data_IF_117129402035
#
_entry.id   IF_117129402035
#
_cell.length_a   1.000
_cell.length_b   1.000
_cell.length_c   1.000
_cell.angle_alpha   90.00
_cell.angle_beta   90.00
_cell.angle_gamma   90.00
#
_symmetry.space_group_name_H-M   'P 1'
#
loop_
_entity.id
_entity.type
_entity.pdbx_description
1 polymer ?
#
# COMPACT_ATOMS: atom_id res chain seq x y z
N UNK A 1 -0.02 1.93 8.01
CA UNK A 1 1.44 2.34 6.99
C UNK A 1 2.94 2.03 7.92
N UNK A 2 3.83 2.66 8.11
CA UNK A 2 5.07 2.77 8.28
C UNK A 2 4.95 1.87 9.73
N UNK A 3 3.92 2.00 10.70
CA UNK A 3 4.10 1.32 11.70
C UNK A 3 4.19 -0.51 11.36
N UNK A 4 2.78 -0.57 10.88
CA UNK A 4 2.81 -2.01 10.19
C UNK A 4 3.61 -2.42 9.74
N UNK A 5 4.27 -1.61 8.42
CA UNK A 5 5.65 -2.08 7.48
C UNK A 5 6.70 -2.48 8.51
N UNK A 6 7.32 -1.84 9.48
CA UNK A 6 7.81 -2.05 10.69
C UNK A 6 7.40 -3.09 11.41
N UNK A 7 6.47 -3.81 12.00
CA UNK A 7 5.95 -4.96 12.94
C UNK A 7 5.81 -5.97 11.73
N UNK A 8 5.43 -5.95 10.53
CA UNK A 8 5.59 -6.82 9.72
C UNK A 8 7.09 -7.39 9.35
N UNK A 9 7.88 -6.31 9.60
CA UNK A 9 9.83 -7.00 9.38
C UNK A 9 10.15 -7.39 10.69
N UNK A 10 9.29 -6.98 11.89
CA UNK A 10 9.72 -7.46 13.09
C UNK A 10 8.88 -8.84 13.14
N UNK A 11 8.38 -9.14 12.22
CA UNK A 11 7.36 -10.63 12.64
C UNK A 11 8.65 -11.27 11.30
N UNK A 12 9.06 -11.01 10.75
CA UNK A 12 9.63 -11.82 9.02
C UNK A 12 10.87 -11.93 9.96
N UNK A 13 11.58 -11.52 11.23
CA UNK A 13 12.68 -11.58 11.94
C UNK A 13 12.41 -12.49 12.74
N UNK A 14 11.64 -12.82 13.12
CA UNK A 14 10.76 -14.14 14.68
C UNK A 14 10.11 -14.79 14.67
N UNK A 15 9.57 -15.05 13.64
CA UNK A 15 8.87 -15.92 13.28
C UNK A 15 9.39 -16.92 11.57
N UNK A 16 9.00 -18.15 11.80
CA UNK A 16 9.23 -18.86 10.10
C UNK A 16 8.27 -18.08 9.61
N UNK A 17 9.05 -18.31 7.84
CA UNK A 17 8.64 -17.79 6.86
C UNK A 17 7.42 -18.25 6.31
N UNK A 18 6.85 -19.51 6.75
CA UNK A 18 5.50 -19.91 6.17
C UNK A 18 4.61 -19.56 7.32
N UNK A 19 4.99 -19.12 8.08
CA UNK A 19 3.38 -18.17 9.02
C UNK A 19 3.05 -16.89 8.48
N UNK A 20 3.90 -16.03 7.56
CA UNK A 20 3.97 -15.09 7.13
C UNK A 20 3.41 -15.05 5.28
N UNK A 21 3.11 -16.27 4.85
CA UNK A 21 2.67 -16.62 3.78
C UNK A 21 1.00 -16.16 3.61
N UNK A 22 0.41 -15.18 3.56
CA UNK A 22 -0.45 -14.98 3.60
C UNK A 22 -1.08 -14.40 2.28
N UNK A 23 -1.86 -15.83 2.11
CA UNK A 23 -3.30 -15.96 0.78
C UNK A 23 -3.94 -14.43 0.39
N UNK A 24 -4.36 -13.77 1.31
CA UNK A 24 -5.20 -12.39 1.26
C UNK A 24 -4.67 -11.46 1.90
N UNK A 25 -5.14 -10.51 1.78
CA UNK A 25 -4.43 -9.18 1.95
C UNK A 25 -5.04 -7.97 2.01
N UNK A 26 -5.99 -6.87 2.97
CA UNK A 26 -6.51 -6.08 3.08
C UNK A 26 -6.34 -4.71 3.23
N UNK A 27 -6.39 -3.99 2.92
CA UNK A 27 -5.83 -2.63 2.79
C UNK A 27 -6.38 -0.96 3.45
N UNK A 28 -6.97 -0.16 3.95
CA UNK A 28 -7.54 1.05 4.01
C UNK A 28 -6.27 1.93 3.89
N UNK A 29 -6.53 2.91 3.48
CA UNK A 29 -5.55 4.38 3.39
C UNK A 29 -4.29 4.26 3.16
N UNK A 30 -3.30 4.21 4.17
CA UNK A 30 -1.87 3.78 4.08
C UNK A 30 -1.47 2.79 3.93
N UNK A 31 -2.49 1.78 4.69
CA UNK A 31 -2.65 0.05 5.06
C UNK A 31 -2.50 -0.46 3.65
N UNK A 32 -3.42 0.21 2.62
CA UNK A 32 -3.58 -0.32 0.79
C UNK A 32 -1.95 0.61 0.20
N UNK A 33 -1.08 0.89 0.53
CA UNK A 33 -0.32 0.79 0.28
C UNK A 33 1.06 -0.38 0.55
N UNK A 34 0.85 -0.63 1.75
CA UNK A 34 1.26 -2.36 2.78
C UNK A 34 0.43 -3.16 1.73
N UNK A 35 -0.31 -3.62 1.62
CA UNK A 35 -1.43 -4.11 0.99
C UNK A 35 -0.79 -4.48 -0.57
N UNK A 36 -0.72 -3.24 -1.55
CA UNK A 36 -0.33 -3.29 -2.65
C UNK A 36 1.51 -3.48 -2.68
N UNK A 37 2.19 -3.41 -1.80
CA UNK A 37 3.75 -3.47 -1.72
C UNK A 37 3.83 -4.93 -1.18
N UNK A 38 3.04 -5.62 -0.45
CA UNK A 38 3.50 -7.44 -0.39
C UNK A 38 2.84 -8.04 -1.37
N UNK A 39 1.60 -7.66 -1.97
CA UNK A 39 0.92 -8.13 -3.12
C UNK A 39 1.78 -8.14 -4.41
N UNK A 40 2.41 -7.71 -4.67
CA UNK A 40 3.74 -7.35 -5.91
C UNK A 40 4.73 -9.03 -5.67
N UNK A 41 4.69 -9.44 -4.71
CA UNK A 41 5.80 -10.26 -4.69
C UNK A 41 4.94 -11.91 -4.48
N UNK A 42 6.05 -12.95 -4.69
CA UNK A 42 5.01 -14.01 -4.61
C UNK A 42 4.32 -14.62 -2.98
N UNK A 43 3.79 -15.25 -2.08
CA UNK A 43 3.19 -15.31 -0.61
C UNK A 43 4.45 -15.84 -0.11
N UNK A 44 5.37 -16.95 -1.14
CA UNK A 44 6.50 -17.43 -0.54
C UNK A 44 7.63 -16.80 -0.11
N UNK A 45 7.91 -15.59 -1.05
CA UNK A 45 8.95 -14.69 -0.95
C UNK A 45 8.97 -13.42 -0.14
N UNK A 46 8.54 -13.89 1.10
CA UNK A 46 8.24 -13.27 2.27
C UNK A 46 9.86 -12.53 2.42
N UNK A 47 10.82 -12.60 2.25
CA UNK A 47 12.29 -11.87 2.57
C UNK A 47 12.14 -10.83 1.90
N UNK A 48 12.03 -10.53 0.79
CA UNK A 48 11.97 -9.68 -0.45
C UNK A 48 10.72 -8.59 -0.39
N UNK A 49 9.74 -9.48 0.12
CA UNK A 49 7.83 -8.73 0.62
C UNK A 49 8.71 -7.86 1.60
N UNK A 50 9.03 -8.40 2.90
CA UNK A 50 9.43 -7.44 4.00
C UNK A 50 10.73 -6.20 3.83
N UNK A 51 11.57 -6.65 3.02
CA UNK A 51 12.41 -5.45 3.20
C UNK A 51 12.23 -4.58 2.56
N UNK A 52 11.21 -4.71 1.26
CA UNK A 52 10.64 -4.26 -0.07
C UNK A 52 9.78 -3.42 0.85
N UNK A 53 9.29 -3.55 1.62
CA UNK A 53 7.97 -2.84 2.11
C UNK A 53 8.72 -2.02 3.21
N UNK A 54 9.59 -2.13 4.05
CA UNK A 54 10.79 -1.33 4.90
C UNK A 54 11.00 -0.26 4.07
N UNK A 55 12.21 -0.62 3.17
CA UNK A 55 12.09 0.08 2.14
C UNK A 55 11.78 1.38 1.80
N UNK A 56 10.23 1.01 1.05
CA UNK A 56 9.56 1.73 0.61
C UNK A 56 8.65 2.93 1.80
N UNK A 57 8.79 2.53 2.93
CA UNK A 57 8.16 3.81 3.62
C UNK A 57 9.44 4.52 4.22
N UNK A 58 10.61 3.95 4.42
CA UNK A 58 11.97 4.50 4.37
C UNK A 58 11.93 5.74 3.89
N UNK A 59 11.72 5.70 2.22
CA UNK A 59 11.87 6.19 1.20
C UNK A 59 10.64 6.87 0.41
N UNK A 60 9.66 6.78 1.30
CA UNK A 60 8.60 7.81 1.40
C UNK A 60 8.53 9.34 1.88
N UNK A 61 9.54 9.69 2.34
CA UNK A 61 10.19 10.65 3.07
C UNK A 61 10.65 11.61 2.13
N UNK A 62 11.64 11.02 1.64
CA UNK A 62 12.31 11.52 0.65
C UNK A 62 12.02 12.12 -0.50
N UNK A 63 10.59 12.46 -1.09
CA UNK A 63 9.67 13.26 -1.88
C UNK A 63 9.74 14.83 -1.17
N UNK A 64 10.00 15.63 -1.84
CA UNK A 64 9.28 16.93 -2.76
C UNK A 64 8.11 17.05 -1.74
N UNK A 65 8.28 17.62 -0.47
CA UNK A 65 7.25 17.52 0.39
C UNK A 65 6.07 17.54 -0.17
N UNK A 66 4.84 16.48 0.75
CA UNK A 66 3.31 16.24 -0.01
C UNK A 66 2.84 17.48 0.43
N UNK A 67 3.72 18.58 1.15
CA UNK A 67 2.69 19.73 1.16
C UNK A 67 3.12 20.99 -0.14
N UNK A 68 3.70 20.71 -1.16
CA UNK A 68 4.31 21.56 -2.11
C UNK A 68 3.29 21.48 -3.73
N UNK A 69 2.18 21.81 -3.36
CA UNK A 69 1.76 22.17 -5.12
C UNK A 69 0.39 23.30 -4.88
N UNK A 70 0.02 23.37 -3.24
CA UNK A 70 -1.00 24.72 -2.88
C UNK A 70 -0.94 25.31 -1.33
N UNK A 71 -0.83 25.73 -0.74
CA UNK A 71 -1.07 26.32 0.39
C UNK A 71 -1.91 25.60 1.81
N UNK A 72 -2.10 25.03 2.25
CA UNK A 72 -2.86 24.31 3.28
C UNK A 72 -4.29 25.31 3.21
N UNK A 73 -4.42 26.44 3.29
CA UNK A 73 -5.16 27.26 2.93
C UNK A 73 -5.85 27.70 1.96
N UNK A 74 -5.29 27.56 0.69
CA UNK A 74 -5.50 27.68 -0.37
C UNK A 74 -6.10 26.21 -1.05
N UNK A 75 -5.84 25.20 -0.13
CA UNK A 75 -6.20 23.88 -0.43
C UNK A 75 -7.68 23.68 -0.11
N UNK A 76 -7.71 23.91 1.15
CA UNK A 76 -9.26 24.09 2.11
C UNK A 76 -10.09 25.32 1.60
N UNK A 77 -9.76 26.28 0.96
CA UNK A 77 -10.75 27.38 0.42
C UNK A 77 -11.06 27.20 -1.33
N UNK A 78 -9.96 27.23 -2.34
CA UNK A 78 -10.36 26.73 -3.17
C UNK A 78 -9.81 25.30 -4.08
N UNK A 79 -9.80 24.35 -3.21
CA UNK A 79 -9.64 22.91 -4.02
C UNK A 79 -10.43 21.99 -3.52
N UNK A 80 -10.16 20.87 -4.07
CA UNK A 80 -10.73 19.76 -3.36
C UNK A 80 -10.44 18.87 -2.06
N UNK A 81 -8.94 18.97 -1.49
CA UNK A 81 -8.40 18.84 -0.01
C UNK A 81 -7.26 19.86 0.14
N UNK A 82 -7.51 19.89 1.21
CA UNK A 82 -5.92 20.29 1.97
C UNK A 82 -4.48 20.37 1.24
N UNK A 83 -4.38 19.04 0.47
CA UNK A 83 -3.17 18.81 0.16
C UNK A 83 -3.54 17.99 -1.45
N UNK A 84 -2.40 17.94 -2.72
CA UNK A 84 -2.73 17.08 -3.73
C UNK A 84 -2.21 15.82 -3.36
N UNK A 85 -2.40 14.96 -4.49
CA UNK A 85 -2.10 13.78 -4.07
C UNK A 85 -0.85 13.42 -5.72
N UNK A 86 -0.58 14.36 -6.46
CA UNK A 86 0.19 14.43 -7.57
C UNK A 86 1.58 13.70 -7.68
N UNK A 87 2.58 14.43 -6.44
CA UNK A 87 3.58 13.54 -6.28
C UNK A 87 3.64 12.43 -5.71
N UNK A 88 2.38 11.70 -4.83
CA UNK A 88 2.10 10.49 -4.50
C UNK A 88 1.72 9.45 -5.24
N UNK A 89 0.89 9.62 -5.99
CA UNK A 89 0.69 9.18 -6.99
C UNK A 89 1.45 8.97 -8.01
N UNK A 90 2.27 10.54 -8.85
CA UNK A 90 3.83 10.32 -9.46
C UNK A 90 4.21 8.78 -8.88
N UNK A 91 4.58 9.07 -7.98
CA UNK A 91 5.95 8.23 -6.95
C UNK A 91 5.21 6.90 -6.85
N UNK A 92 4.36 6.52 -6.56
CA UNK A 92 3.73 5.06 -6.36
C UNK A 92 4.31 4.49 -7.72
N UNK A 93 3.55 5.32 -8.53
CA UNK A 93 3.77 4.75 -10.17
C UNK A 93 5.19 4.18 -10.72
N UNK A 94 6.01 5.31 -10.06
CA UNK A 94 7.24 4.73 -10.43
C UNK A 94 8.16 3.77 -9.78
N UNK A 95 7.59 3.43 -8.30
CA UNK A 95 8.44 2.77 -7.36
C UNK A 95 7.87 1.04 -7.36
N UNK A 96 6.49 0.52 -7.58
CA UNK A 96 5.59 -0.39 -8.24
C UNK A 96 6.57 -1.72 -8.46
N UNK A 97 7.75 -2.89 -8.28
CA UNK A 97 8.27 -3.91 -9.12
C UNK A 97 7.72 -4.27 -9.93
N UNK A 98 6.43 -4.07 -9.45
CA UNK A 98 5.75 -5.12 -11.04
C UNK A 98 4.50 -4.52 -10.91
N UNK A 99 3.48 -4.29 -11.70
CA UNK A 99 2.41 -4.21 -11.85
C UNK A 99 1.09 -5.37 -11.93
N UNK A 100 1.32 -6.82 -11.63
CA UNK A 100 0.42 -7.55 -11.46
C UNK A 100 0.60 -7.54 -9.75
N UNK A 101 -0.63 -8.53 -8.98
CA UNK A 101 -0.71 -8.37 -7.89
C UNK A 101 -0.56 -10.50 -7.58
N UNK A 102 0.02 -10.77 -7.31
CA UNK A 102 0.46 -12.24 -6.91
C UNK A 102 -0.59 -12.82 -5.86
N UNK A 103 -1.68 -12.22 -5.16
CA UNK A 103 -2.17 -12.74 -3.89
C UNK A 103 -3.65 -11.76 -4.02
N UNK A 104 -4.54 -12.80 -3.16
CA UNK A 104 -5.95 -11.94 -3.01
C UNK A 104 -5.56 -10.53 -2.29
N UNK A 105 -6.49 -9.71 -3.11
CA UNK A 105 -6.32 -8.36 -2.62
C UNK A 105 -7.34 -7.95 -2.32
N UNK A 106 -7.55 -6.73 -1.17
CA UNK A 106 -8.72 -6.02 -1.24
C UNK A 106 -8.59 -4.43 -0.72
N UNK A 107 -8.84 -3.83 -1.29
CA UNK A 107 -8.68 -2.47 -1.27
C UNK A 107 -10.40 -1.69 -0.81
N UNK A 108 -10.19 -0.75 0.23
CA UNK A 108 -11.46 -0.14 0.68
C UNK A 108 -11.23 1.52 0.83
N UNK A 109 -12.17 2.11 0.16
CA UNK A 109 -12.28 3.36 0.12
C UNK A 109 -13.91 3.79 0.43
N UNK A 110 -14.59 5.39 0.65
CA UNK A 110 -15.51 5.77 0.87
C UNK A 110 -15.87 6.52 -0.07
N UNK A 111 -17.30 6.33 -1.23
CA UNK A 111 -17.62 7.39 -2.13
C UNK A 111 -17.86 8.43 -1.25
N UNK A 112 -17.65 9.45 -1.48
CA UNK A 112 -18.43 11.24 -0.56
C UNK A 112 -19.45 11.56 -1.46
N UNK A 113 -19.63 10.96 -2.42
CA UNK A 113 -21.12 11.24 -2.70
C UNK A 113 -22.27 10.95 -2.12
N UNK A 114 -22.39 9.52 -2.14
CA UNK A 114 -23.30 8.43 -1.80
C UNK A 114 -22.86 7.83 -0.47
N UNK A 115 -21.65 8.49 -0.20
CA UNK A 115 -21.52 8.07 1.77
C UNK A 115 -21.44 6.42 1.64
N UNK A 116 -21.05 5.85 0.79
CA UNK A 116 -21.47 4.41 0.73
C UNK A 116 -19.45 3.75 0.73
N UNK A 117 -19.06 2.84 1.61
CA UNK A 117 -18.38 2.02 1.65
C UNK A 117 -17.99 1.18 0.14
N UNK A 118 -17.26 0.87 -0.19
CA UNK A 118 -16.52 0.84 -1.42
C UNK A 118 -15.49 -0.20 -1.35
N UNK A 119 -15.40 -1.65 -1.83
CA UNK A 119 -14.54 -2.85 -1.75
C UNK A 119 -13.96 -2.90 -3.25
N UNK A 120 -13.22 -2.89 -3.38
CA UNK A 120 -11.91 -3.57 -4.50
C UNK A 120 -11.58 -4.78 -4.43
N UNK A 121 -12.41 -5.87 -4.77
CA UNK A 121 -11.37 -7.06 -4.88
C UNK A 121 -10.58 -7.58 -5.82
N UNK A 122 -9.12 -7.85 -5.80
CA UNK A 122 -8.65 -8.31 -6.69
C UNK A 122 -8.37 -9.89 -6.60
N UNK A 123 -8.85 -11.03 -7.55
CA UNK A 123 -8.11 -12.10 -7.28
C UNK A 123 -6.76 -12.80 -7.94
N UNK A 124 -6.07 -13.39 -7.71
CA UNK A 124 -5.15 -13.90 -8.37
C UNK A 124 -5.74 -14.51 -9.48
N UNK A 125 -5.35 -15.15 -10.76
CA UNK A 125 -5.58 -16.40 -11.32
C UNK A 125 -4.46 -16.88 -11.26
N UNK A 126 -4.44 -17.74 -10.12
CA UNK A 126 -3.94 -18.96 -9.75
C UNK A 126 -4.82 -19.84 -8.74
N UNK A 127 -4.95 -20.80 -9.29
CA UNK A 127 -5.81 -22.17 -8.41
C UNK A 127 -4.88 -22.05 -7.36
N UNK A 128 -5.69 -21.92 -5.98
CA UNK A 128 -5.20 -22.35 -4.77
C UNK A 128 -5.10 -23.70 -4.50
N UNK A 129 -3.76 -24.27 -4.22
CA UNK A 129 -3.55 -25.72 -3.97
C UNK A 129 -4.89 -26.43 -2.87
N UNK A 130 -5.36 -27.73 -3.25
CA UNK A 130 -6.18 -28.62 -2.31
C UNK A 130 -5.80 -28.14 -0.81
#
# INVERSE_FOLDING_TARGET
GAYEAAVFHGLYENLPAEELQYDVITGVSAGSLNTLALSTFDPTDVHSAASYMLFYWRNILTFPDPTTTWDILYGLMFKQGMFTLDNCKRWLRGTLPEKSVKRKVSFATVDSIGATYQVWDYNVTNSEPE
#
